data_IF_061377834023
#
_entry.id   IF_061377834023
#
_cell.length_a   1.000
_cell.length_b   1.000
_cell.length_c   1.000
_cell.angle_alpha   90.00
_cell.angle_beta   90.00
_cell.angle_gamma   90.00
#
_symmetry.space_group_name_H-M   'P 1'
#
loop_
_entity.id
_entity.type
_entity.pdbx_description
1 polymer ?
#
# COMPACT_ATOMS: atom_id res chain seq x y z
N UNK A 1 -32.35 19.36 -14.19
CA UNK A 1 -32.57 19.97 -15.02
C UNK A 1 -31.18 19.64 -15.84
N UNK A 2 -29.75 19.48 -15.23
CA UNK A 2 -28.54 19.47 -14.93
C UNK A 2 -28.32 17.71 -15.29
N UNK A 3 -28.81 17.35 -15.15
CA UNK A 3 -28.56 15.71 -14.99
C UNK A 3 -29.17 15.11 -16.28
N UNK A 4 -29.86 15.75 -17.12
CA UNK A 4 -30.72 15.64 -18.30
C UNK A 4 -29.31 15.92 -19.45
N UNK A 5 -29.04 16.90 -19.09
CA UNK A 5 -27.78 17.20 -20.01
C UNK A 5 -26.78 16.49 -20.03
N UNK A 6 -26.29 16.01 -19.00
CA UNK A 6 -25.19 14.81 -18.43
C UNK A 6 -25.23 13.63 -19.26
N UNK A 7 -26.64 13.42 -20.09
CA UNK A 7 -26.74 12.47 -20.56
C UNK A 7 -26.97 11.95 -21.64
N UNK A 8 -26.77 13.07 -22.34
CA UNK A 8 -27.36 13.25 -24.14
C UNK A 8 -25.83 13.15 -24.61
N UNK A 9 -25.50 12.28 -25.50
CA UNK A 9 -23.92 11.87 -26.12
C UNK A 9 -24.04 12.93 -26.93
N UNK A 10 -25.08 13.77 -27.80
CA UNK A 10 -25.13 14.88 -28.79
C UNK A 10 -24.00 16.13 -27.67
N UNK A 11 -24.10 16.24 -26.68
CA UNK A 11 -23.66 17.12 -25.67
C UNK A 11 -22.67 17.72 -25.48
N UNK A 12 -21.70 16.12 -25.13
CA UNK A 12 -20.17 15.83 -24.98
C UNK A 12 -19.62 15.78 -26.20
N UNK A 13 -20.14 15.86 -27.21
CA UNK A 13 -19.42 16.13 -28.75
C UNK A 13 -19.44 17.39 -29.23
N UNK A 14 -19.83 17.88 -28.65
CA UNK A 14 -20.03 19.86 -29.17
C UNK A 14 -19.06 20.34 -28.76
N UNK A 15 -18.16 20.05 -27.85
CA UNK A 15 -17.03 21.09 -27.95
C UNK A 15 -15.85 21.11 -28.82
N UNK A 16 -15.82 19.39 -29.35
CA UNK A 16 -14.81 19.69 -31.00
C UNK A 16 -15.44 20.41 -31.84
N UNK A 17 -16.42 20.53 -31.85
CA UNK A 17 -17.77 21.21 -32.94
C UNK A 17 -17.86 22.44 -32.91
N UNK A 18 -17.69 23.10 -31.74
CA UNK A 18 -17.85 24.68 -31.24
C UNK A 18 -16.49 25.36 -31.59
N UNK A 19 -14.58 24.52 -31.25
CA UNK A 19 -14.20 24.84 -30.91
C UNK A 19 -13.59 24.92 -32.88
N UNK A 20 -14.05 23.82 -33.57
CA UNK A 20 -13.66 23.75 -35.08
C UNK A 20 -14.34 24.94 -35.93
N UNK A 21 -15.55 25.04 -35.38
CA UNK A 21 -16.60 26.20 -36.38
C UNK A 21 -16.03 27.72 -35.71
N UNK A 22 -15.26 27.44 -34.64
CA UNK A 22 -14.52 29.25 -34.04
C UNK A 22 -13.47 29.28 -34.87
N UNK A 23 -12.80 27.91 -35.08
CA UNK A 23 -11.45 28.24 -36.24
C UNK A 23 -11.75 28.23 -37.34
N UNK A 24 -13.20 28.89 -38.09
CA UNK A 24 -13.26 29.08 -39.27
C UNK A 24 -13.64 30.73 -39.40
N UNK A 25 -14.07 31.23 -37.82
CA UNK A 25 -14.90 32.45 -38.07
C UNK A 25 -13.56 33.25 -37.31
N UNK A 26 -12.28 33.32 -36.73
CA UNK A 26 -11.98 34.12 -35.60
C UNK A 26 -10.16 33.77 -36.07
N UNK A 27 -9.35 34.63 -35.72
CA UNK A 27 -8.01 34.36 -36.08
C UNK A 27 -7.32 33.22 -34.87
N UNK A 28 -6.64 32.77 -34.85
CA UNK A 28 -6.02 31.88 -33.51
C UNK A 28 -5.71 32.92 -32.34
N UNK A 29 -5.19 33.84 -33.00
CA UNK A 29 -4.87 35.22 -31.71
C UNK A 29 -6.09 35.22 -31.01
N UNK A 30 -6.92 35.82 -31.44
CA UNK A 30 -8.35 35.85 -30.85
C UNK A 30 -8.93 34.84 -30.45
N UNK A 31 -9.15 33.59 -30.97
CA UNK A 31 -10.07 32.54 -30.09
C UNK A 31 -8.80 32.16 -28.83
N UNK A 32 -7.69 32.06 -28.27
CA UNK A 32 -6.44 32.54 -27.46
C UNK A 32 -6.91 33.52 -27.00
N UNK A 33 -7.41 34.68 -26.89
CA UNK A 33 -7.49 35.55 -25.98
C UNK A 33 -8.83 35.90 -25.33
N UNK A 34 -10.27 34.94 -26.32
CA UNK A 34 -11.30 35.12 -25.82
C UNK A 34 -11.18 33.37 -25.04
N UNK A 35 -10.58 32.66 -25.30
CA UNK A 35 -10.70 31.76 -23.94
C UNK A 35 -10.06 31.56 -22.87
N UNK A 36 -9.10 32.77 -22.95
CA UNK A 36 -8.55 32.73 -21.87
C UNK A 36 -9.02 34.02 -20.92
N UNK A 37 -9.63 34.83 -21.08
CA UNK A 37 -10.83 35.67 -20.10
C UNK A 37 -12.27 34.52 -20.36
N UNK A 38 -12.30 33.65 -20.93
CA UNK A 38 -13.53 32.76 -20.40
C UNK A 38 -13.50 31.96 -19.51
N UNK A 39 -11.66 31.44 -19.56
CA UNK A 39 -11.38 30.63 -18.18
C UNK A 39 -11.62 31.09 -16.82
N UNK A 40 -11.46 32.36 -16.72
CA UNK A 40 -11.90 33.19 -15.55
C UNK A 40 -13.22 33.44 -15.06
N UNK A 41 -14.03 33.43 -16.01
CA UNK A 41 -15.83 33.08 -16.09
C UNK A 41 -16.29 31.31 -15.41
N UNK A 42 -15.56 30.79 -16.40
CA UNK A 42 -16.42 29.68 -15.85
C UNK A 42 -15.83 28.77 -15.03
N UNK A 43 -14.48 29.48 -14.33
CA UNK A 43 -14.02 29.29 -12.88
C UNK A 43 -14.62 29.73 -12.01
N UNK A 44 -15.70 30.79 -12.23
CA UNK A 44 -16.59 31.31 -11.21
C UNK A 44 -17.96 30.63 -11.41
N UNK A 45 -18.36 30.46 -12.37
CA UNK A 45 -19.82 29.70 -12.97
C UNK A 45 -19.59 28.74 -11.73
N UNK A 46 -21.10 28.45 -11.29
CA UNK A 46 -21.82 27.29 -10.40
C UNK A 46 -21.34 25.99 -10.65
N UNK A 47 -21.54 26.02 -12.17
CA UNK A 47 -20.96 24.64 -12.93
C UNK A 47 -19.77 23.92 -12.73
N UNK A 48 -19.09 25.03 -13.30
CA UNK A 48 -17.53 24.59 -13.02
C UNK A 48 -17.37 24.44 -11.36
N UNK A 49 -17.75 25.00 -10.31
CA UNK A 49 -17.77 24.55 -8.66
C UNK A 49 -17.97 23.41 -8.28
N UNK A 50 -19.41 22.83 -8.78
CA UNK A 50 -19.69 21.92 -8.63
C UNK A 50 -19.30 20.67 -9.02
N UNK A 51 -18.64 20.68 -10.39
CA UNK A 51 -17.76 20.09 -11.17
C UNK A 51 -16.15 19.59 -10.36
N UNK A 52 -16.15 20.64 -9.87
CA UNK A 52 -14.56 20.70 -9.34
C UNK A 52 -14.83 19.94 -7.99
N UNK A 53 -16.00 20.68 -7.23
CA UNK A 53 -16.58 19.33 -5.95
C UNK A 53 -16.29 18.41 -6.19
N UNK A 54 -17.30 17.63 -7.54
CA UNK A 54 -17.49 16.42 -7.67
C UNK A 54 -15.91 15.53 -7.76
N UNK A 55 -15.17 16.16 -8.85
CA UNK A 55 -13.94 15.81 -8.97
C UNK A 55 -13.12 15.76 -7.53
N UNK A 56 -13.13 16.70 -6.80
CA UNK A 56 -12.43 16.79 -5.60
C UNK A 56 -12.70 15.73 -4.37
N UNK A 57 -14.12 15.10 -4.52
CA UNK A 57 -15.02 14.47 -3.63
C UNK A 57 -14.46 13.05 -4.21
N UNK A 58 -14.24 13.20 -5.40
CA UNK A 58 -13.88 11.25 -6.11
C UNK A 58 -12.49 11.26 -6.02
N UNK A 59 -11.69 12.13 -6.04
CA UNK A 59 -10.16 12.12 -5.48
C UNK A 59 -10.17 11.60 -4.40
N UNK A 60 -10.43 12.37 -3.25
CA UNK A 60 -10.40 11.90 -1.92
C UNK A 60 -11.16 10.36 -1.72
N UNK A 61 -12.13 10.01 -2.69
CA UNK A 61 -12.39 8.94 -1.98
C UNK A 61 -11.94 7.94 -2.42
N UNK A 62 -10.99 8.11 -3.87
CA UNK A 62 -10.23 7.12 -4.45
C UNK A 62 -8.84 7.32 -3.54
N UNK A 63 -8.32 8.08 -3.21
CA UNK A 63 -6.96 8.06 -2.84
C UNK A 63 -7.19 7.68 -0.82
N UNK A 64 -8.72 7.71 -0.32
CA UNK A 64 -8.35 6.83 0.45
C UNK A 64 -9.05 5.56 0.43
N UNK A 65 -9.54 4.98 -0.06
CA UNK A 65 -9.80 3.47 -0.56
C UNK A 65 -8.69 3.41 -1.16
N UNK A 66 -7.44 3.68 -1.96
CA UNK A 66 -6.14 3.32 -1.91
C UNK A 66 -5.50 3.35 -0.74
N UNK A 67 -5.50 4.39 -0.27
CA UNK A 67 -4.57 4.38 1.05
C UNK A 67 -4.89 3.19 2.03
N UNK A 68 -6.44 3.10 2.35
CA UNK A 68 -6.88 2.06 3.40
C UNK A 68 -6.46 0.22 2.45
N UNK A 69 -6.62 0.51 1.22
CA UNK A 69 -5.78 -1.40 0.26
C UNK A 69 -4.69 -1.10 0.90
N UNK A 70 -3.51 -1.02 0.63
CA UNK A 70 -1.78 -0.68 0.73
C UNK A 70 -1.57 -0.65 2.02
N UNK A 71 -2.47 0.16 3.14
CA UNK A 71 -2.23 -0.07 4.54
C UNK A 71 -2.83 -0.89 5.20
N UNK A 72 -3.94 -1.81 4.67
CA UNK A 72 -4.15 -2.99 4.66
C UNK A 72 -3.40 -4.34 4.37
N UNK A 73 -2.75 -4.61 3.14
CA UNK A 73 -2.31 -5.20 2.65
C UNK A 73 -0.63 -5.19 3.12
N UNK A 74 0.06 -4.48 3.60
CA UNK A 74 0.84 -4.61 3.96
C UNK A 74 1.05 -4.46 5.65
N UNK A 75 -0.29 -4.48 6.32
CA UNK A 75 -0.59 -4.79 7.78
C UNK A 75 -0.81 -6.40 7.80
N UNK A 76 -1.24 -6.56 7.05
CA UNK A 76 -1.43 -8.27 7.39
C UNK A 76 0.09 -8.82 6.53
N UNK A 77 0.79 -8.51 5.74
CA UNK A 77 1.92 -9.17 5.30
C UNK A 77 2.72 -9.17 6.58
N UNK A 78 3.16 -7.97 6.89
CA UNK A 78 3.90 -7.72 8.17
C UNK A 78 3.29 -8.21 9.27
N UNK A 79 2.21 -8.41 9.86
CA UNK A 79 1.85 -9.18 10.90
C UNK A 79 1.25 -10.79 10.81
N UNK A 80 1.35 -11.42 9.28
CA UNK A 80 1.47 -12.82 9.18
C UNK A 80 3.06 -12.88 9.40
N UNK A 81 3.69 -12.72 8.92
CA UNK A 81 5.48 -13.08 8.67
C UNK A 81 5.64 -12.62 10.79
N UNK A 82 5.79 -11.87 11.18
CA UNK A 82 6.13 -11.72 12.47
C UNK A 82 4.97 -12.55 13.59
N UNK A 83 3.74 -12.82 13.17
CA UNK A 83 3.00 -13.94 13.38
C UNK A 83 3.62 -15.62 13.51
N UNK A 84 4.19 -15.24 12.26
CA UNK A 84 4.99 -17.29 12.29
C UNK A 84 6.19 -17.50 12.19
N UNK A 85 6.94 -16.10 12.36
CA UNK A 85 8.05 -16.20 13.41
C UNK A 85 8.01 -16.53 14.94
N UNK A 86 6.92 -15.33 15.62
CA UNK A 86 6.77 -15.57 16.86
C UNK A 86 6.16 -17.56 17.17
N UNK A 87 5.45 -17.87 16.56
CA UNK A 87 4.99 -18.80 16.75
C UNK A 87 5.80 -20.11 16.34
N UNK A 88 7.40 -20.09 15.10
CA UNK A 88 8.24 -21.23 15.35
C UNK A 88 9.16 -20.85 16.22
N UNK A 89 9.28 -19.56 17.09
CA UNK A 89 10.35 -19.53 18.19
C UNK A 89 10.00 -19.84 19.05
N UNK A 90 8.56 -19.81 19.92
CA UNK A 90 7.56 -20.59 20.63
C UNK A 90 7.66 -21.65 20.70
N UNK A 91 7.28 -22.49 19.80
CA UNK A 91 7.36 -23.64 19.32
C UNK A 91 8.55 -24.54 19.34
N UNK A 92 9.74 -23.57 19.24
CA UNK A 92 10.89 -24.22 19.24
C UNK A 92 11.85 -23.81 20.46
N UNK A 93 11.22 -23.09 21.37
CA UNK A 93 11.67 -22.97 22.73
C UNK A 93 11.16 -24.21 23.83
N UNK A 94 9.83 -24.41 23.16
CA UNK A 94 9.32 -25.59 24.25
C UNK A 94 9.86 -27.20 23.32
N UNK A 95 10.40 -27.43 22.41
CA UNK A 95 10.66 -28.25 22.17
C UNK A 95 12.03 -28.65 23.03
N UNK A 96 12.94 -27.35 22.93
CA UNK A 96 14.35 -27.61 23.41
C UNK A 96 13.89 -27.77 25.32
N UNK A 97 12.89 -26.93 25.71
CA UNK A 97 12.50 -27.23 26.55
C UNK A 97 12.34 -28.64 27.10
N UNK A 98 11.32 -29.03 26.59
CA UNK A 98 10.85 -30.72 26.76
C UNK A 98 11.95 -31.39 26.23
N UNK A 99 13.19 -31.11 25.62
CA UNK A 99 14.22 -32.31 25.00
C UNK A 99 15.37 -32.22 26.33
N UNK A 100 15.78 -31.23 26.40
CA UNK A 100 16.89 -30.81 27.64
C UNK A 100 16.60 -29.56 28.79
N UNK A 101 15.26 -29.58 29.28
CA UNK A 101 15.01 -29.58 30.31
C UNK A 101 15.37 -27.92 30.80
N UNK A 102 16.00 -27.37 31.42
CA UNK A 102 16.43 -25.83 31.96
C UNK A 102 17.17 -25.52 30.47
N UNK A 103 16.55 -23.88 30.08
CA UNK A 103 17.12 -23.37 28.84
C UNK A 103 18.04 -22.34 29.62
N UNK A 104 19.10 -21.91 28.96
CA UNK A 104 19.65 -20.52 29.06
C UNK A 104 18.64 -19.15 28.84
N UNK A 105 18.89 -18.31 30.26
CA UNK A 105 18.22 -17.12 29.49
C UNK A 105 18.34 -16.13 28.79
N UNK A 106 19.36 -15.96 28.17
CA UNK A 106 19.99 -15.34 27.21
C UNK A 106 19.13 -15.94 25.42
N UNK A 107 19.02 -17.57 25.87
CA UNK A 107 18.69 -18.16 24.43
C UNK A 107 17.47 -17.54 23.70
N UNK A 108 16.21 -17.14 24.57
CA UNK A 108 15.01 -15.94 23.64
C UNK A 108 15.36 -15.30 22.89
N UNK A 109 16.34 -14.19 23.93
CA UNK A 109 16.75 -13.06 23.20
C UNK A 109 17.70 -13.17 21.70
N UNK A 110 18.45 -14.66 21.92
CA UNK A 110 19.42 -15.07 20.92
C UNK A 110 18.08 -15.31 19.41
N UNK A 111 17.28 -15.77 20.18
CA UNK A 111 16.36 -16.43 18.96
C UNK A 111 15.43 -15.35 18.29
N UNK A 112 15.14 -14.20 19.12
CA UNK A 112 14.47 -12.84 18.75
C UNK A 112 15.10 -12.16 17.11
N UNK A 113 16.34 -12.15 16.72
CA UNK A 113 16.79 -11.48 15.69
C UNK A 113 17.04 -12.38 14.60
N UNK A 114 16.01 -13.76 14.50
CA UNK A 114 16.34 -14.83 13.74
C UNK A 114 14.94 -14.97 12.84
N UNK A 115 15.18 -14.86 11.68
CA UNK A 115 13.60 -15.40 10.85
C UNK A 115 13.51 -16.56 10.30
N UNK A 116 11.85 -16.42 9.74
CA UNK A 116 11.38 -17.73 9.80
C UNK A 116 11.83 -18.96 8.95
N UNK A 117 13.14 -18.66 8.58
CA UNK A 117 13.97 -20.01 7.57
C UNK A 117 15.01 -20.17 8.60
N UNK A 118 15.65 -19.65 9.11
CA UNK A 118 16.84 -19.42 10.45
C UNK A 118 16.25 -20.65 11.49
N UNK A 119 14.96 -20.31 12.04
CA UNK A 119 14.03 -20.78 12.76
C UNK A 119 13.22 -22.06 12.33
N UNK A 120 13.20 -22.59 11.32
CA UNK A 120 13.12 -23.57 10.61
C UNK A 120 13.62 -24.62 10.40
N UNK A 121 15.72 -23.98 10.52
CA UNK A 121 16.39 -25.14 10.00
C UNK A 121 17.06 -25.56 11.61
N UNK A 122 16.57 -24.34 12.65
CA UNK A 122 17.16 -24.81 14.12
C UNK A 122 16.11 -26.16 14.32
N UNK A 123 14.82 -25.63 14.38
CA UNK A 123 13.65 -26.83 14.41
C UNK A 123 14.14 -28.46 14.37
N UNK A 124 15.24 -28.18 12.98
CA UNK A 124 15.60 -29.54 12.09
C UNK A 124 16.96 -30.06 13.17
N UNK A 125 17.32 -28.91 13.64
CA UNK A 125 18.61 -29.05 14.64
C UNK A 125 18.23 -29.98 16.10
N UNK A 126 17.01 -29.06 16.36
CA UNK A 126 16.59 -29.59 17.70
C UNK A 126 16.36 -31.11 18.11
N UNK A 127 15.82 -31.56 16.30
CA UNK A 127 15.56 -33.09 16.59
C UNK A 127 16.66 -33.69 16.39
N UNK A 128 17.86 -33.18 15.82
CA UNK A 128 19.36 -34.65 15.75
C UNK A 128 20.36 -34.42 17.21
N UNK A 129 20.27 -32.75 18.07
CA UNK A 129 21.06 -32.45 18.58
C UNK A 129 20.97 -32.99 19.82
N UNK A 130 22.42 -33.85 20.16
CA UNK A 130 22.10 -34.56 21.11
C UNK A 130 22.27 -34.34 22.54
N UNK A 131 22.80 -32.81 22.39
CA UNK A 131 22.78 -32.25 23.80
C UNK A 131 21.99 -31.14 23.65
N UNK A 132 22.01 -30.05 24.40
CA UNK A 132 22.08 -28.49 24.57
C UNK A 132 23.25 -27.77 24.13
N UNK A 133 24.28 -28.28 24.58
CA UNK A 133 26.10 -27.56 23.94
C UNK A 133 26.19 -27.97 22.40
N UNK A 134 25.63 -28.83 21.70
CA UNK A 134 25.67 -29.26 20.45
C UNK A 134 24.61 -28.79 19.58
N UNK A 135 23.54 -28.31 20.43
CA UNK A 135 22.64 -27.26 19.54
C UNK A 135 23.06 -25.86 19.71
N UNK A 136 23.21 -25.14 20.31
CA UNK A 136 23.84 -24.17 20.92
C UNK A 136 25.08 -23.43 19.82
N UNK A 137 25.76 -24.73 19.73
CA UNK A 137 26.73 -24.24 18.82
C UNK A 137 26.66 -24.51 17.43
N UNK A 138 25.46 -24.62 17.01
CA UNK A 138 24.68 -24.26 15.42
C UNK A 138 23.84 -23.23 15.40
N UNK A 139 23.69 -22.63 16.24
CA UNK A 139 22.99 -21.40 16.72
C UNK A 139 24.20 -19.85 15.60
N UNK A 140 23.32 -19.61 14.51
CA UNK A 140 23.64 -18.42 13.69
C UNK A 140 24.10 -17.28 15.17
N UNK A 141 25.31 -16.61 14.62
CA UNK A 141 25.93 -15.95 14.83
C UNK A 141 24.66 -14.21 14.60
N UNK A 142 24.12 -13.95 15.20
CA UNK A 142 23.07 -12.47 15.26
C UNK A 142 23.78 -12.12 14.53
N UNK A 143 23.68 -11.76 12.87
CA UNK A 143 24.33 -10.63 12.08
C UNK A 143 22.98 -9.60 12.27
N UNK A 144 23.16 -8.93 13.22
CA UNK A 144 22.55 -7.49 13.13
C UNK A 144 22.73 -6.78 11.96
N UNK A 145 22.24 -7.22 11.27
CA UNK A 145 21.96 -6.32 9.18
C UNK A 145 20.94 -5.29 9.88
N UNK A 146 21.69 -3.88 9.77
CA UNK A 146 20.44 -2.76 10.27
C UNK A 146 20.08 -2.52 8.46
#
# INVERSE_FOLDING_TARGET
MLAILRSDPMLADMEPVLAFLASFVFERSYIEEVMRWDMAVITESPLYKEVMQDILEQGLEKGKQEGIEIGMEQGIEIGMEQGLEKGKRESLLEFLELRFGQLPEDLALRLQGLNAEQLRQLQAVVLRAPTLEAFLAELPNGVHEA
#
